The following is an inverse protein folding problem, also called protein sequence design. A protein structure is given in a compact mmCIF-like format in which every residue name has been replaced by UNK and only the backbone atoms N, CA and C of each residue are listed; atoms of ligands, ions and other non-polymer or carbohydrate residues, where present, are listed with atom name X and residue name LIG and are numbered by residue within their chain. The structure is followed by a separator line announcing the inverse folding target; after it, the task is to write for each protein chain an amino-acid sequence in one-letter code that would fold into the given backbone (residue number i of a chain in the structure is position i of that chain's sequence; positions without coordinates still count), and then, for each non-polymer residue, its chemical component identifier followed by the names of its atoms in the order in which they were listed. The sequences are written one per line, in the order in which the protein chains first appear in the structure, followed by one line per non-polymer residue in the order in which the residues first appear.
data_IF_326603813362
#
_entry.id   IF_326603813362
#
_cell.length_a   1.000
_cell.length_b   1.000
_cell.length_c   1.000
_cell.angle_alpha   90.00
_cell.angle_beta   90.00
_cell.angle_gamma   90.00
#
_symmetry.space_group_name_H-M   'P 1'
#
loop_
_entity.id
_entity.type
_entity.pdbx_description
1 polymer ?
#
# COMPACT_ATOMS: atom_id res chain seq x y z
N UNK A 1 26.34 2.93 -12.80
CA UNK A 1 26.57 2.91 -14.07
C UNK A 1 26.98 3.92 -15.10
N UNK A 2 27.05 3.34 -15.98
CA UNK A 2 27.99 4.81 -16.72
C UNK A 2 27.79 4.58 -18.15
N UNK A 3 26.95 5.61 -18.65
CA UNK A 3 26.48 5.87 -19.40
C UNK A 3 26.70 7.29 -20.14
N UNK A 4 27.39 7.32 -21.90
CA UNK A 4 27.79 8.38 -22.36
C UNK A 4 26.67 9.41 -22.48
N UNK A 5 27.22 10.65 -22.32
CA UNK A 5 26.26 11.74 -22.37
C UNK A 5 24.92 11.87 -21.21
N UNK A 6 25.10 11.43 -20.37
CA UNK A 6 24.53 11.37 -19.02
C UNK A 6 25.30 12.55 -18.23
N UNK A 7 26.96 13.03 -18.40
CA UNK A 7 26.60 13.92 -17.67
C UNK A 7 26.17 15.47 -17.67
N UNK A 8 25.60 15.72 -16.43
CA UNK A 8 25.35 16.60 -15.92
C UNK A 8 23.32 16.73 -16.46
N UNK A 9 23.24 15.45 -16.92
CA UNK A 9 21.80 15.66 -17.18
C UNK A 9 20.74 14.79 -15.79
N UNK A 10 22.04 13.70 -15.24
CA UNK A 10 21.58 13.37 -14.09
C UNK A 10 22.20 14.15 -13.10
N UNK A 11 21.65 14.10 -11.65
CA UNK A 11 21.55 14.81 -10.59
C UNK A 11 21.68 13.91 -9.31
N UNK A 12 22.52 13.86 -8.42
CA UNK A 12 22.29 13.13 -6.85
C UNK A 12 21.01 13.73 -6.53
N UNK A 13 20.41 12.86 -5.48
CA UNK A 13 19.12 13.32 -5.56
C UNK A 13 17.72 13.29 -5.96
N UNK A 14 18.07 12.82 -7.37
CA UNK A 14 16.85 12.43 -8.48
C UNK A 14 16.63 11.33 -8.55
N UNK A 15 14.84 11.30 -9.02
CA UNK A 15 14.68 10.06 -9.09
C UNK A 15 14.49 9.95 -10.65
N UNK A 16 14.97 8.48 -10.80
CA UNK A 16 15.11 7.87 -12.23
C UNK A 16 14.27 6.47 -12.42
N UNK A 17 13.95 6.09 -13.81
CA UNK A 17 13.06 4.82 -13.74
C UNK A 17 14.51 4.38 -15.03
N UNK A 18 14.53 2.59 -14.48
CA UNK A 18 15.33 2.31 -15.12
C UNK A 18 14.41 0.91 -16.25
N UNK A 19 15.09 1.61 -17.71
CA UNK A 19 14.36 0.43 -18.44
C UNK A 19 14.97 -0.26 -19.48
N UNK A 20 14.81 -2.02 -18.96
CA UNK A 20 15.14 -2.94 -19.71
C UNK A 20 14.93 -3.51 -20.92
N UNK A 21 14.84 -3.28 -22.53
CA UNK A 21 14.23 -3.93 -23.16
C UNK A 21 14.46 -5.44 -24.08
N UNK A 22 13.56 -6.12 -23.60
CA UNK A 22 13.13 -7.35 -23.37
C UNK A 22 12.62 -8.26 -24.68
N UNK A 23 13.16 -8.03 -25.95
CA UNK A 23 12.42 -7.93 -27.22
C UNK A 23 11.36 -7.24 -27.36
N UNK A 24 10.19 -8.12 -27.15
CA UNK A 24 9.02 -7.12 -27.49
C UNK A 24 8.19 -7.06 -26.09
N UNK A 25 9.29 -6.80 -25.17
CA UNK A 25 8.74 -6.85 -23.71
C UNK A 25 9.37 -5.74 -22.97
N UNK A 26 8.85 -4.94 -21.77
CA UNK A 26 9.82 -3.93 -21.50
C UNK A 26 10.03 -4.54 -19.55
N UNK A 27 10.88 -4.33 -19.43
CA UNK A 27 10.64 -4.29 -17.88
C UNK A 27 11.47 -3.07 -17.36
N UNK A 28 10.43 -2.30 -16.23
CA UNK A 28 10.54 -1.33 -15.61
C UNK A 28 10.95 -0.76 -14.79
N UNK A 29 11.96 -0.67 -13.92
CA UNK A 29 12.45 -0.52 -12.45
C UNK A 29 12.59 0.85 -12.43
N UNK A 30 11.45 1.36 -11.52
CA UNK A 30 11.16 2.59 -11.86
C UNK A 30 11.64 3.33 -9.82
N UNK A 31 11.81 4.55 -9.67
CA UNK A 31 11.73 5.28 -8.75
C UNK A 31 13.17 5.09 -8.03
N UNK A 32 14.19 4.94 -8.38
CA UNK A 32 15.76 4.55 -8.01
C UNK A 32 16.41 6.19 -7.80
N UNK A 33 16.46 6.07 -6.21
CA UNK A 33 17.42 7.68 -6.06
C UNK A 33 18.94 7.56 -6.62
N UNK A 34 18.67 8.09 -7.09
CA UNK A 34 20.34 8.82 -7.82
C UNK A 34 21.03 8.81 -6.23
N UNK A 35 22.14 8.16 -5.80
CA UNK A 35 22.63 8.76 -4.60
C UNK A 35 24.38 9.40 -4.28
N UNK A 36 24.56 8.98 -5.93
CA UNK A 36 26.44 9.23 -6.56
C UNK A 36 25.85 9.77 -7.96
N UNK A 37 26.63 10.73 -8.64
CA UNK A 37 27.04 11.01 -9.81
C UNK A 37 28.73 11.11 -10.07
N UNK A 38 29.03 10.83 -11.14
CA UNK A 38 30.91 10.84 -11.33
C UNK A 38 30.60 11.10 -12.70
N UNK A 39 30.47 12.27 -13.80
CA UNK A 39 30.82 12.60 -15.04
C UNK A 39 29.42 11.32 -15.74
N UNK A 40 30.10 10.94 -16.29
CA UNK A 40 28.61 9.52 -17.41
C UNK A 40 28.07 8.66 -16.20
N UNK A 41 28.32 8.81 -15.07
CA UNK A 41 28.42 7.62 -14.17
C UNK A 41 27.39 8.23 -13.31
N UNK A 42 26.34 7.35 -13.02
CA UNK A 42 25.34 7.49 -11.78
C UNK A 42 25.32 6.41 -10.69
N UNK A 43 25.51 6.53 -9.83
CA UNK A 43 24.63 5.29 -8.90
C UNK A 43 23.30 5.22 -8.14
N UNK A 44 23.03 4.20 -8.20
CA UNK A 44 21.81 3.36 -7.73
C UNK A 44 21.64 2.73 -6.75
N UNK A 45 21.20 2.11 -5.37
CA UNK A 45 21.34 1.27 -4.62
C UNK A 45 20.53 0.39 -4.19
N UNK A 46 20.91 -1.00 -4.27
CA UNK A 46 19.83 -2.08 -4.03
C UNK A 46 19.36 -2.09 -2.51
N UNK A 47 20.17 -1.43 -1.61
CA UNK A 47 19.54 -1.46 -0.31
C UNK A 47 18.57 -0.50 -0.28
N UNK A 48 18.65 0.18 -1.02
CA UNK A 48 16.75 1.44 -1.33
C UNK A 48 16.17 0.84 -1.91
N UNK A 49 16.08 -0.51 -2.47
CA UNK A 49 15.29 -0.84 -3.76
C UNK A 49 15.03 -2.22 -3.63
N UNK A 50 14.08 -3.09 -3.31
CA UNK A 50 13.91 -4.52 -3.38
C UNK A 50 13.76 -4.67 -4.76
N UNK A 51 12.87 -3.97 -5.59
CA UNK A 51 12.20 -3.79 -6.75
C UNK A 51 14.04 -4.25 -7.97
N UNK A 52 14.75 -3.40 -7.46
CA UNK A 52 16.01 -3.47 -7.78
C UNK A 52 17.11 -4.64 -7.53
N UNK A 53 16.62 -4.87 -6.25
CA UNK A 53 17.63 -5.92 -5.87
C UNK A 53 17.25 -7.68 -6.63
N UNK A 54 15.59 -7.58 -6.68
CA UNK A 54 15.48 -8.81 -7.10
C UNK A 54 15.31 -8.66 -8.73
N UNK A 55 15.49 -7.75 -9.27
CA UNK A 55 15.18 -7.64 -11.30
C UNK A 55 17.35 -7.57 -11.65
N UNK A 56 18.37 -6.78 -10.75
CA UNK A 56 19.40 -6.91 -10.86
C UNK A 56 19.98 -7.34 -11.84
N UNK A 57 19.97 -8.72 -11.94
CA UNK A 57 20.50 -9.82 -12.86
C UNK A 57 19.87 -9.53 -13.99
N UNK A 58 18.77 -9.36 -14.51
CA UNK A 58 17.83 -9.01 -15.81
C UNK A 58 18.73 -7.41 -16.33
N UNK A 59 18.37 -7.02 -15.42
CA UNK A 59 19.06 -5.19 -15.64
C UNK A 59 20.65 -5.08 -16.39
N UNK A 60 21.13 -6.17 -15.42
CA UNK A 60 23.05 -6.59 -16.14
C UNK A 60 22.76 -7.31 -17.48
N UNK A 61 21.70 -7.84 -17.12
CA UNK A 61 22.04 -8.15 -18.72
C UNK A 61 21.57 -7.68 -19.90
N UNK A 62 20.44 -7.00 -19.94
CA UNK A 62 19.85 -6.00 -20.63
C UNK A 62 21.02 -4.62 -20.89
N UNK A 63 22.01 -4.39 -19.92
CA UNK A 63 22.95 -3.17 -19.84
C UNK A 63 24.60 -3.99 -21.08
N UNK A 64 25.09 -5.66 -20.57
CA UNK A 64 25.36 -6.24 -21.24
C UNK A 64 25.62 -6.10 -22.91
N UNK A 65 23.73 -6.10 -23.17
CA UNK A 65 23.20 -6.01 -24.54
C UNK A 65 22.91 -4.81 -25.33
N UNK A 66 23.21 -3.90 -24.43
CA UNK A 66 23.39 -2.22 -24.71
C UNK A 66 21.34 -1.89 -24.90
N UNK A 67 20.62 -2.59 -24.33
CA UNK A 67 19.45 -2.79 -24.61
C UNK A 67 18.75 -2.00 -22.88
N UNK A 68 19.42 -1.44 -22.16
CA UNK A 68 19.13 -0.46 -20.84
C UNK A 68 19.08 0.44 -21.19
N UNK A 69 18.07 1.61 -20.67
CA UNK A 69 17.49 2.78 -20.80
C UNK A 69 17.36 3.41 -19.74
N UNK A 70 17.47 4.41 -19.10
CA UNK A 70 17.28 5.54 -18.24
C UNK A 70 15.93 6.55 -18.81
N UNK A 71 15.19 6.88 -18.05
CA UNK A 71 14.77 8.47 -17.40
C UNK A 71 14.40 8.89 -16.83
N UNK A 72 13.97 10.26 -16.34
CA UNK A 72 13.80 10.76 -15.39
C UNK A 72 12.25 10.30 -14.89
N UNK A 73 11.86 9.60 -13.44
CA UNK A 73 10.72 9.52 -12.89
C UNK A 73 9.72 10.27 -13.10
N UNK A 74 8.55 10.66 -13.84
CA UNK A 74 7.83 11.56 -14.17
C UNK A 74 6.80 11.79 -12.47
N UNK A 75 7.03 10.53 -11.65
CA UNK A 75 6.10 10.69 -10.48
C UNK A 75 6.14 10.02 -9.39
N UNK A 76 6.74 11.05 -8.35
CA UNK A 76 7.88 10.52 -7.43
C UNK A 76 7.00 9.94 -6.10
N UNK A 77 5.44 10.46 -5.90
CA UNK A 77 4.85 10.31 -4.92
C UNK A 77 2.83 9.87 -5.15
N UNK A 78 2.68 8.70 -5.13
CA UNK A 78 0.93 8.78 -5.22
C UNK A 78 0.10 9.18 -3.87
N UNK A 79 -0.92 9.92 -3.88
CA UNK A 79 -1.28 10.01 -3.20
C UNK A 79 -1.86 8.60 -2.43
N UNK A 80 -2.80 8.58 -1.48
CA UNK A 80 -4.01 7.59 -1.10
C UNK A 80 -4.57 6.75 -1.43
N UNK A 81 -4.89 5.38 -1.64
CA UNK A 81 -6.11 5.05 -2.53
C UNK A 81 -5.91 4.17 -0.99
N UNK A 82 -7.22 3.99 -0.75
CA UNK A 82 -7.99 3.00 0.20
C UNK A 82 -8.87 2.26 0.43
N UNK A 83 -8.72 0.83 0.53
CA UNK A 83 -9.65 -0.04 0.59
C UNK A 83 -10.74 0.27 1.21
N UNK A 84 -12.10 0.16 0.82
CA UNK A 84 -13.38 0.11 0.76
C UNK A 84 -13.98 -0.55 1.94
N UNK A 85 -13.73 -0.41 3.30
CA UNK A 85 -14.49 -1.18 4.29
C UNK A 85 -15.31 -0.23 4.99
N UNK A 86 -16.46 -1.48 5.59
CA UNK A 86 -17.36 -0.95 6.15
C UNK A 86 -17.45 -1.07 7.73
N UNK A 87 -17.57 -0.22 8.68
CA UNK A 87 -18.52 -0.54 10.00
C UNK A 87 -19.40 -1.50 9.98
N UNK A 88 -19.53 -2.28 11.41
CA UNK A 88 -20.10 -3.67 11.74
C UNK A 88 -21.47 -3.07 11.12
N UNK A 89 -22.82 -3.71 10.65
CA UNK A 89 -23.54 -3.87 10.68
C UNK A 89 -25.24 -2.86 11.44
N UNK A 90 -24.15 -3.25 12.58
CA UNK A 90 -25.16 -2.48 13.96
C UNK A 90 -24.77 -1.38 14.01
N UNK A 91 -23.48 -0.59 13.52
CA UNK A 91 -23.68 0.85 13.33
C UNK A 91 -23.51 1.33 12.41
N UNK A 92 -24.45 0.46 11.41
CA UNK A 92 -24.60 1.40 10.04
C UNK A 92 -25.59 2.28 9.86
N UNK A 93 -25.67 3.53 9.31
CA UNK A 93 -26.74 4.66 9.63
C UNK A 93 -27.93 3.94 8.70
N UNK A 94 -29.03 4.42 9.31
CA UNK A 94 -30.42 4.02 8.80
C UNK A 94 -30.90 4.62 7.54
N UNK A 95 -30.20 5.62 7.16
CA UNK A 95 -30.35 5.80 5.92
C UNK A 95 -29.41 5.47 4.90
N UNK A 96 -30.16 4.88 3.97
CA UNK A 96 -29.36 4.41 3.02
C UNK A 96 -28.45 5.30 1.65
N UNK A 97 -28.36 6.09 1.85
CA UNK A 97 -27.89 7.47 0.98
C UNK A 97 -26.68 7.65 1.95
N UNK A 98 -26.19 6.79 2.93
CA UNK A 98 -24.83 6.79 4.13
C UNK A 98 -24.33 5.89 4.17
N UNK A 99 -22.92 5.49 4.43
CA UNK A 99 -22.16 4.45 5.00
C UNK A 99 -21.00 4.96 6.13
N UNK A 100 -21.50 4.22 7.47
CA UNK A 100 -20.06 4.11 7.83
C UNK A 100 -18.85 3.52 7.31
N UNK A 101 -17.85 3.91 7.01
CA UNK A 101 -16.50 3.52 7.18
C UNK A 101 -15.49 3.05 8.21
N UNK A 102 -15.02 2.29 8.41
CA UNK A 102 -14.01 1.77 8.84
C UNK A 102 -12.30 1.73 8.69
N UNK A 103 -11.83 2.02 9.30
CA UNK A 103 -9.83 1.54 9.38
C UNK A 103 -9.57 0.61 9.83
N UNK A 104 -9.20 0.17 9.20
CA UNK A 104 -8.26 -1.39 9.10
C UNK A 104 -6.76 -1.31 8.83
N UNK A 105 -5.50 -2.36 9.09
CA UNK A 105 -4.33 -2.43 8.58
C UNK A 105 -4.35 -2.24 7.06
N UNK A 106 -5.23 -2.76 6.46
CA UNK A 106 -5.00 -2.51 4.66
C UNK A 106 -5.89 -1.11 4.22
N UNK A 107 -6.47 -0.45 5.03
CA UNK A 107 -7.78 0.55 5.19
C UNK A 107 -6.96 1.40 5.89
N UNK A 108 -5.77 1.93 6.27
CA UNK A 108 -5.74 3.30 7.40
C UNK A 108 -6.68 4.35 7.42
N UNK A 109 -6.83 4.74 8.40
CA UNK A 109 -7.48 6.36 8.95
C UNK A 109 -6.45 7.22 8.00
N UNK A 110 -7.50 8.15 7.57
CA UNK A 110 -6.62 8.92 6.54
C UNK A 110 -6.80 10.36 7.63
N UNK A 111 -5.70 10.54 7.82
CA UNK A 111 -5.38 11.24 8.85
C UNK A 111 -5.86 12.97 9.19
N UNK A 112 -5.47 13.44 8.13
CA UNK A 112 -5.95 14.68 7.54
C UNK A 112 -7.39 15.12 6.50
N UNK A 113 -8.42 14.00 7.07
CA UNK A 113 -10.02 14.09 6.26
C UNK A 113 -10.83 15.17 7.06
N UNK A 114 -11.83 16.03 6.73
CA UNK A 114 -12.73 16.85 6.90
C UNK A 114 -13.68 16.78 6.39
N UNK A 115 -14.58 17.26 7.47
CA UNK A 115 -15.74 16.90 6.79
C UNK A 115 -16.24 18.41 5.72
N UNK A 116 -16.66 17.39 4.55
CA UNK A 116 -17.23 18.43 3.42
C UNK A 116 -15.86 17.69 2.61
N UNK A 117 -14.90 17.22 2.75
CA UNK A 117 -13.99 16.69 1.72
C UNK A 117 -14.99 15.37 0.84
N UNK A 118 -14.90 15.51 -0.67
CA UNK A 118 -15.27 14.66 -1.37
C UNK A 118 -13.97 13.32 -2.02
N UNK A 119 -15.02 12.63 -1.72
CA UNK A 119 -14.40 10.85 -2.38
C UNK A 119 -14.96 10.34 -3.39
N UNK A 120 -14.16 9.35 -3.98
CA UNK A 120 -14.77 8.69 -5.56
C UNK A 120 -14.27 7.09 -4.90
N UNK A 121 -15.19 6.34 -4.92
CA UNK A 121 -15.18 5.00 -4.86
C UNK A 121 -15.02 4.66 -6.53
N UNK A 122 -14.39 3.06 -6.33
CA UNK A 122 -14.02 2.42 -7.93
C UNK A 122 -13.61 1.42 -7.27
N UNK A 123 -13.63 0.48 -8.70
CA UNK A 123 -13.74 -1.00 -8.53
C UNK A 123 -11.45 -0.41 -8.18
N UNK A 124 -11.01 -1.77 -7.23
CA UNK A 124 -9.69 -1.61 -7.13
C UNK A 124 -9.18 -2.73 -8.13
N UNK A 125 -8.62 -2.37 -9.03
CA UNK A 125 -7.90 -2.38 -10.42
C UNK A 125 -6.98 -3.98 -9.90
N UNK A 126 -7.44 -4.95 -9.79
CA UNK A 126 -6.39 -5.89 -10.29
C UNK A 126 -5.88 -6.83 -12.01
N UNK A 127 -5.04 -6.87 -11.87
CA UNK A 127 -4.64 -7.10 -13.44
C UNK A 127 -3.78 -8.04 -13.25
N UNK A 128 -4.14 -9.55 -13.06
CA UNK A 128 -2.92 -10.70 -13.17
C UNK A 128 -2.87 -10.54 -14.65
N UNK A 129 -1.24 -10.66 -14.79
CA UNK A 129 -0.72 -10.77 -16.58
C UNK A 129 0.11 -11.79 -16.05
N UNK A 130 0.03 -13.10 -15.93
CA UNK A 130 1.16 -14.18 -15.59
C UNK A 130 1.06 -14.26 -17.16
N UNK A 131 2.40 -14.87 -18.04
CA UNK A 131 2.77 -15.34 -19.58
C UNK A 131 2.17 -16.35 -19.47
N UNK A 132 0.87 -16.42 -20.70
CA UNK A 132 0.52 -17.55 -20.45
C UNK A 132 -1.15 -18.06 -19.73
N UNK A 133 -1.43 -16.72 -18.58
CA UNK A 133 -2.80 -16.86 -17.73
C UNK A 133 -3.21 -16.50 -18.84
N UNK A 134 -4.78 -16.69 -18.79
CA UNK A 134 -5.81 -15.59 -19.49
C UNK A 134 -5.53 -14.81 -18.22
N UNK A 135 -6.03 -13.30 -19.21
CA UNK A 135 -6.39 -12.57 -17.89
C UNK A 135 -7.62 -12.46 -16.77
N UNK A 136 -7.46 -13.32 -15.79
CA UNK A 136 -8.60 -13.37 -14.48
C UNK A 136 -9.35 -12.24 -14.33
N UNK A 137 -9.45 -11.07 -15.15
CA UNK A 137 -10.94 -10.20 -14.79
C UNK A 137 -11.85 -11.28 -14.26
N UNK A 138 -11.87 -11.31 -12.83
CA UNK A 138 -13.03 -11.67 -12.24
C UNK A 138 -14.40 -11.08 -12.91
N UNK A 139 -14.71 -11.03 -13.19
CA UNK A 139 -15.92 -10.49 -14.45
C UNK A 139 -16.75 -10.09 -12.94
N UNK A 140 -17.32 -8.43 -13.66
CA UNK A 140 -18.39 -7.55 -13.05
C UNK A 140 -17.98 -6.74 -12.17
N UNK A 141 -17.00 -5.91 -12.66
CA UNK A 141 -17.05 -4.16 -12.30
C UNK A 141 -16.99 -3.65 -13.37
N UNK A 142 -17.36 -2.71 -14.29
CA UNK A 142 -17.37 -1.81 -15.30
C UNK A 142 -16.16 -1.05 -14.59
N UNK A 143 -15.23 -0.61 -15.74
CA UNK A 143 -13.88 0.16 -15.53
C UNK A 143 -14.30 1.36 -15.31
N UNK A 144 -15.66 2.01 -15.58
CA UNK A 144 -16.27 3.13 -16.01
C UNK A 144 -17.27 3.60 -14.65
N UNK A 145 -17.04 2.19 -14.09
CA UNK A 145 -18.15 2.70 -13.02
C UNK A 145 -17.29 3.35 -11.64
N UNK A 146 -18.09 4.59 -11.47
CA UNK A 146 -17.69 5.38 -9.70
C UNK A 146 -18.80 6.00 -9.47
N UNK A 147 -18.74 6.04 -7.72
CA UNK A 147 -19.84 6.50 -7.15
C UNK A 147 -19.29 7.60 -6.47
N UNK A 148 -19.42 8.86 -6.32
CA UNK A 148 -19.32 9.88 -6.19
C UNK A 148 -20.01 10.24 -4.58
N UNK A 149 -18.87 11.13 -3.27
CA UNK A 149 -19.62 10.69 -1.78
C UNK A 149 -18.95 11.93 -1.24
N UNK A 150 -19.44 12.53 -0.27
CA UNK A 150 -18.85 13.41 0.59
C UNK A 150 -18.76 12.90 2.14
N UNK A 151 -17.81 13.06 2.36
CA UNK A 151 -17.91 12.96 4.21
C UNK A 151 -18.60 13.98 5.02
N UNK A 152 -19.13 13.43 6.10
CA UNK A 152 -20.35 14.20 6.60
C UNK A 152 -19.91 14.24 7.90
N UNK A 153 -19.07 13.07 8.49
CA UNK A 153 -18.67 12.93 10.02
C UNK A 153 -17.17 12.28 9.74
N UNK A 154 -16.54 12.68 10.85
CA UNK A 154 -15.44 11.86 11.24
C UNK A 154 -15.05 11.85 12.57
N UNK A 155 -14.32 10.73 12.78
CA UNK A 155 -14.49 10.32 14.21
C UNK A 155 -12.84 9.38 14.24
N UNK A 156 -11.85 10.42 14.47
CA UNK A 156 -10.34 9.38 14.49
C UNK A 156 -10.14 8.36 15.63
N UNK A 157 -10.78 8.52 16.50
CA UNK A 157 -10.82 7.68 17.85
C UNK A 157 -11.11 6.97 17.18
N UNK A 158 -12.47 6.37 17.09
CA UNK A 158 -12.76 5.26 16.67
C UNK A 158 -12.37 4.48 15.31
N UNK A 159 -11.72 5.28 13.86
CA UNK A 159 -10.95 5.28 13.11
C UNK A 159 -12.39 5.09 11.89
N UNK A 160 -13.18 5.96 12.32
CA UNK A 160 -14.55 5.63 11.44
C UNK A 160 -14.62 7.32 10.72
N UNK A 161 -15.65 7.01 9.16
CA UNK A 161 -16.10 7.64 8.76
C UNK A 161 -16.98 7.71 8.14
N UNK A 162 -17.82 8.66 8.17
CA UNK A 162 -19.91 8.46 7.75
C UNK A 162 -19.37 9.52 6.68
N UNK A 163 -19.76 8.79 5.11
CA UNK A 163 -20.14 9.16 3.77
C UNK A 163 -21.45 8.99 3.54
N UNK A 164 -21.74 10.18 2.79
CA UNK A 164 -23.01 10.36 1.98
C UNK A 164 -22.74 10.52 0.19
N UNK A 165 -23.99 9.19 -0.36
CA UNK A 165 -23.44 9.81 -1.35
C UNK A 165 -24.03 11.21 -2.34
N UNK A 166 -23.41 11.33 -3.66
CA UNK A 166 -23.56 12.53 -4.14
C UNK A 166 -25.28 12.39 -4.63
N UNK A 167 -26.36 13.55 -4.61
CA UNK A 167 -27.59 13.44 -4.62
C UNK A 167 -27.67 12.90 -6.23
N UNK A 168 -27.47 13.39 -7.33
CA UNK A 168 -27.35 12.88 -8.54
C UNK A 168 -26.41 11.54 -9.11
N UNK A 169 -26.10 11.24 -8.31
CA UNK A 169 -25.18 9.46 -8.19
C UNK A 169 -26.50 8.94 -8.10
N UNK A 170 -26.52 7.69 -9.78
CA UNK A 170 -27.24 6.98 -10.15
C UNK A 170 -26.84 5.68 -9.19
N UNK A 171 -25.35 5.40 -8.94
CA UNK A 171 -25.13 4.06 -8.25
C UNK A 171 -25.13 3.96 -6.90
N UNK A 172 -25.52 2.64 -6.39
CA UNK A 172 -25.26 2.19 -4.86
C UNK A 172 -24.29 1.82 -4.57
N UNK A 173 -23.94 1.71 -3.02
CA UNK A 173 -23.28 1.87 -2.60
C UNK A 173 -22.98 -0.23 -2.70
N UNK A 174 -21.71 -0.64 -3.08
CA UNK A 174 -21.13 -1.87 -2.80
C UNK A 174 -21.57 -2.33 -1.87
N UNK A 175 -22.02 -3.80 -1.84
CA UNK A 175 -22.72 -4.33 -0.50
C UNK A 175 -21.12 -4.83 0.05
N UNK A 176 -21.43 -5.29 2.00
CA UNK A 176 -20.57 -5.31 2.53
C UNK A 176 -19.42 -6.40 2.47
N UNK A 177 -20.24 -7.39 0.93
CA UNK A 177 -19.69 -8.79 0.95
C UNK A 177 -18.72 -8.22 -0.69
N UNK A 178 -18.65 -7.24 -1.02
CA UNK A 178 -18.74 -7.32 -2.36
C UNK A 178 -17.15 -6.16 -2.26
N UNK A 179 -17.23 -5.31 -0.74
CA UNK A 179 -17.24 -3.84 -0.50
C UNK A 179 -15.01 -4.20 -1.06
N UNK A 180 -15.12 -5.42 -0.27
CA UNK A 180 -13.49 -5.05 -0.80
C UNK A 180 -12.83 -5.07 -1.98
N UNK A 181 -13.85 -5.52 -3.29
CA UNK A 181 -13.44 -5.16 -4.09
C UNK A 181 -12.98 -4.06 -5.02
N UNK A 182 -13.81 -2.89 -4.03
CA UNK A 182 -13.49 -1.77 -4.27
C UNK A 182 -12.45 -0.74 -3.97
N UNK A 183 -11.86 0.43 -3.84
CA UNK A 183 -11.03 1.41 -3.58
C UNK A 183 -11.83 3.10 -3.27
N UNK A 184 -11.60 3.47 -2.87
CA UNK A 184 -11.40 4.77 -2.86
C UNK A 184 -10.26 5.85 -2.27
N UNK A 185 -10.53 7.09 -2.98
CA UNK A 185 -9.48 8.19 -2.92
C UNK A 185 -10.75 9.54 -2.96
N UNK A 186 -9.67 10.63 -1.94
CA UNK A 186 -10.33 12.03 -2.19
C UNK A 186 -10.27 12.16 -3.85
N UNK A 187 -11.22 13.19 -4.23
CA UNK A 187 -11.37 13.70 -5.32
C UNK A 187 -10.44 14.84 -5.61
N UNK A 188 -9.70 14.69 -6.61
CA UNK A 188 -8.56 16.02 -7.21
C UNK A 188 -9.67 17.58 -6.88
N UNK A 189 -10.48 17.67 -6.59
CA UNK A 189 -11.74 18.72 -6.71
C UNK A 189 -11.56 19.77 -5.15
N UNK A 190 -11.00 19.22 -4.10
CA UNK A 190 -11.51 19.49 -3.00
C UNK A 190 -9.66 19.57 -1.63
N UNK A 191 -10.45 20.48 -0.85
CA UNK A 191 -9.37 20.72 -0.34
C UNK A 191 -8.26 19.48 0.24
N UNK A 192 -8.68 18.79 0.49
CA UNK A 192 -7.45 17.36 0.74
C UNK A 192 -6.76 17.07 -0.02
N UNK A 193 -6.78 17.26 -1.47
CA UNK A 193 -5.95 17.44 -2.65
C UNK A 193 -5.13 18.50 -2.53
N UNK A 194 -5.42 19.78 -2.20
CA UNK A 194 -4.70 20.92 -2.14
C UNK A 194 -4.26 21.42 -1.18
N UNK A 195 -4.50 20.70 -0.27
CA UNK A 195 -3.80 21.23 1.56
C UNK A 195 -2.02 20.32 1.53
N UNK A 196 -1.36 21.50 1.41
CA UNK A 196 0.64 21.20 2.16
C UNK A 196 0.41 20.12 3.20
N UNK A 197 1.28 18.66 3.02
CA UNK A 197 1.15 18.08 4.01
C UNK A 197 2.46 17.46 4.32
N UNK A 198 3.35 18.42 3.62
CA UNK A 198 5.16 18.57 3.80
C UNK A 198 5.55 19.56 4.46
N UNK A 199 5.01 20.59 3.90
CA UNK A 199 6.08 21.86 5.05
C UNK A 199 4.85 22.31 5.98
N UNK A 200 6.39 22.02 7.48
CA UNK A 200 6.11 22.55 8.56
C UNK A 200 4.74 21.33 9.00
N UNK A 201 4.96 20.22 8.81
CA UNK A 201 3.97 19.21 9.70
C UNK A 201 4.80 18.63 9.99
N UNK A 202 4.75 17.96 11.55
CA UNK A 202 5.58 16.92 11.79
C UNK A 202 4.02 15.54 12.92
N UNK A 203 4.43 14.37 12.05
CA UNK A 203 3.98 13.44 12.71
C UNK A 203 4.25 12.74 13.69
N UNK A 204 3.46 12.82 14.78
CA UNK A 204 3.76 11.99 16.12
C UNK A 204 2.97 10.57 15.82
N UNK A 205 3.68 9.67 16.12
CA UNK A 205 2.88 8.19 15.84
C UNK A 205 3.13 7.40 17.58
N UNK A 206 1.92 7.29 17.75
CA UNK A 206 1.46 6.85 19.11
C UNK A 206 0.61 5.71 19.28
N UNK A 207 0.99 4.72 20.22
CA UNK A 207 0.26 3.13 20.41
C UNK A 207 -1.10 3.71 20.83
N UNK A 208 -2.12 2.88 19.98
CA UNK A 208 -3.23 2.70 20.36
C UNK A 208 -3.83 2.58 21.52
N UNK A 209 -3.11 1.56 22.38
CA UNK A 209 -3.41 0.86 23.28
C UNK A 209 -3.51 1.98 24.50
N UNK A 210 -2.82 3.00 24.40
CA UNK A 210 -2.93 4.27 25.06
C UNK A 210 -4.62 4.45 26.20
N UNK A 211 -5.12 5.07 24.28
CA UNK A 211 -6.42 5.26 24.57
C UNK A 211 -7.69 3.89 24.87
N UNK A 212 -7.27 3.04 24.18
CA UNK A 212 -7.63 1.34 24.72
C UNK A 212 -7.55 1.10 26.21
N UNK A 213 -7.42 1.62 26.88
CA UNK A 213 -6.93 1.24 28.27
C UNK A 213 -8.26 2.03 28.91
N UNK A 214 -8.31 1.06 30.04
CA UNK A 214 -9.53 0.76 31.02
C UNK A 214 -9.38 1.99 32.02
N UNK A 215 -10.34 2.78 32.36
CA UNK A 215 -10.46 4.69 32.74
C UNK A 215 -9.78 5.14 32.12
N UNK A 216 -9.21 5.52 31.21
CA UNK A 216 -8.95 6.37 30.23
C UNK A 216 -10.44 6.91 29.44
N UNK A 217 -10.56 8.03 29.12
CA UNK A 217 -11.70 8.48 28.59
C UNK A 217 -10.70 9.20 26.97
N UNK A 218 -10.76 8.87 25.92
CA UNK A 218 -9.92 8.97 25.00
C UNK A 218 -9.65 10.15 24.25
N UNK A 219 -10.86 11.23 24.39
CA UNK A 219 -10.59 12.64 23.92
C UNK A 219 -10.22 13.68 25.00
N UNK A 220 -10.36 13.51 26.24
CA UNK A 220 -9.51 14.13 26.96
C UNK A 220 -7.67 13.78 26.93
N UNK A 221 -7.63 12.59 26.77
CA UNK A 221 -6.41 12.22 26.73
C UNK A 221 -5.34 12.46 25.36
N UNK A 222 -6.72 12.19 24.30
CA UNK A 222 -5.52 12.78 22.92
C UNK A 222 -5.67 14.38 22.59
N UNK A 223 -6.77 15.26 23.31
CA UNK A 223 -6.37 16.62 24.00
C UNK A 223 -4.84 16.95 24.74
N UNK A 224 -4.96 16.30 25.80
CA UNK A 224 -3.65 16.76 26.59
C UNK A 224 -2.79 16.52 25.65
N UNK A 225 -2.65 15.36 25.42
CA UNK A 225 -1.67 14.99 24.74
C UNK A 225 -0.77 15.86 23.63
N UNK A 226 -1.88 16.59 22.27
CA UNK A 226 -1.69 17.32 21.94
C UNK A 226 -1.67 18.40 22.48
N UNK A 227 -2.11 19.20 23.06
CA UNK A 227 -1.97 20.44 24.31
C UNK A 227 -0.20 20.42 24.25
N UNK A 228 -0.16 19.40 25.42
CA UNK A 228 1.73 18.87 25.88
C UNK A 228 2.52 18.62 24.64
N UNK A 229 2.44 18.20 23.63
CA UNK A 229 3.25 18.44 22.96
C UNK A 229 3.31 19.67 21.73
N UNK A 230 1.90 20.24 21.51
CA UNK A 230 2.41 21.36 20.77
C UNK A 230 2.89 22.85 21.56
N UNK A 231 2.90 22.77 23.07
CA UNK A 231 3.71 23.80 23.86
C UNK A 231 5.28 23.56 23.66
N UNK A 232 5.27 22.47 23.23
CA UNK A 232 7.50 22.40 22.90
C UNK A 232 7.45 23.13 21.47
N UNK A 233 6.19 22.68 20.43
CA UNK A 233 6.30 23.07 19.42
C UNK A 233 6.85 24.63 18.83
N UNK A 234 7.53 25.58 18.05
CA UNK A 234 7.41 26.04 17.60
C UNK A 234 6.23 26.42 16.62
N UNK A 235 5.26 27.77 16.84
CA UNK A 235 4.27 28.27 16.49
C UNK A 235 3.95 27.86 14.62
N UNK A 236 4.85 27.89 13.82
CA UNK A 236 4.52 27.50 12.50
C UNK A 236 4.54 26.57 12.03
N UNK A 237 5.00 25.11 13.19
CA UNK A 237 4.75 23.79 12.89
C UNK A 237 3.46 23.32 13.80
N UNK A 238 2.59 22.64 12.63
CA UNK A 238 1.79 22.07 12.59
C UNK A 238 1.83 20.46 13.08
N UNK A 239 1.06 19.77 14.33
CA UNK A 239 1.58 18.45 14.47
C UNK A 239 -0.23 17.75 14.17
N UNK A 240 0.47 16.12 13.61
CA UNK A 240 -0.77 15.49 12.89
C UNK A 240 -0.40 13.91 13.88
N UNK A 241 -1.75 13.82 14.89
CA UNK A 241 -1.20 12.46 15.79
C UNK A 241 -1.54 11.44 14.95
N UNK A 242 -1.03 10.28 15.05
CA UNK A 242 -1.68 9.16 14.33
C UNK A 242 -1.21 8.03 15.66
N UNK A 243 -2.76 6.89 15.52
CA UNK A 243 -2.97 6.83 16.62
C UNK A 243 -3.17 4.95 16.07
N UNK A 244 -1.70 4.62 16.37
CA UNK A 244 -1.86 3.02 15.03
C UNK A 244 -1.95 1.83 16.08
N UNK A 245 -2.76 0.76 16.00
CA UNK A 245 -2.94 -0.37 16.29
C UNK A 245 -1.18 -1.42 16.89
N UNK A 246 -0.80 -1.96 17.15
CA UNK A 246 0.34 -2.54 18.16
C UNK A 246 0.51 -3.00 16.85
N UNK A 247 0.43 -3.91 15.47
CA UNK A 247 1.12 -4.52 14.61
C UNK A 247 1.27 -3.50 13.85
N UNK A 248 0.72 -2.46 13.75
CA UNK A 248 1.41 -1.22 13.00
C UNK A 248 1.87 -0.45 13.44
N UNK A 249 2.04 -0.23 14.88
CA UNK A 249 2.71 0.43 15.58
C UNK A 249 4.07 -0.18 15.64
N UNK A 250 4.54 -1.61 15.82
CA UNK A 250 5.41 -2.18 16.25
C UNK A 250 6.81 -2.16 14.86
N UNK A 251 5.36 -2.14 13.61
CA UNK A 251 6.38 -2.14 12.31
C UNK A 251 6.66 -0.81 11.72
N UNK A 252 5.94 0.05 12.28
CA UNK A 252 6.42 1.54 12.09
C UNK A 252 7.93 1.65 12.60
N UNK A 253 8.13 1.55 13.98
CA UNK A 253 9.22 1.53 14.72
C UNK A 253 9.92 0.56 14.50
N UNK A 254 10.33 -0.50 13.53
CA UNK A 254 10.91 -1.61 13.04
C UNK A 254 11.52 -0.69 11.69
N UNK A 255 10.67 -0.01 10.99
CA UNK A 255 11.00 0.26 9.84
C UNK A 255 11.59 1.42 9.80
N UNK A 256 10.87 2.51 10.85
CA UNK A 256 11.97 3.69 11.16
C UNK A 256 13.23 3.67 11.77
N UNK A 257 13.54 2.27 12.19
CA UNK A 257 14.97 2.15 12.93
C UNK A 257 15.62 2.03 12.01
N UNK A 258 15.19 1.39 10.85
CA UNK A 258 15.80 0.69 9.58
C UNK A 258 16.06 1.86 9.01
N UNK A 259 15.27 2.96 8.50
CA UNK A 259 15.25 3.97 7.81
C UNK A 259 16.86 4.67 8.23
N UNK A 260 16.36 5.23 9.55
CA UNK A 260 17.63 5.90 10.47
C UNK A 260 18.76 5.87 10.62
N UNK A 261 18.62 4.21 10.25
CA UNK A 261 20.26 3.66 10.56
C UNK A 261 21.16 2.91 9.45
N UNK A 262 19.95 3.23 8.20
CA UNK A 262 20.36 3.66 6.68
C UNK A 262 20.64 5.13 6.27
N UNK A 263 20.73 5.78 7.29
CA UNK A 263 21.12 7.28 6.74
C UNK A 263 19.93 8.09 6.69
N UNK A 264 19.02 7.97 6.52
CA UNK A 264 17.10 8.22 5.80
C UNK A 264 17.05 7.87 4.60
N UNK A 265 17.79 7.00 3.45
CA UNK A 265 17.27 7.23 2.37
C UNK A 265 16.37 7.41 1.75
N UNK A 266 15.77 8.44 0.23
CA UNK A 266 14.63 7.95 -0.44
C UNK A 266 14.35 6.67 -0.95
N UNK A 267 13.95 5.33 -0.35
CA UNK A 267 13.88 4.22 -0.62
C UNK A 267 12.90 3.32 -0.18
N UNK A 268 12.39 2.33 -0.40
CA UNK A 268 10.97 1.69 0.17
C UNK A 268 10.72 1.57 1.53
N UNK A 269 12.00 2.04 2.61
CA UNK A 269 11.47 2.32 3.88
C UNK A 269 11.03 4.17 4.19
N UNK A 270 11.13 4.88 3.07
CA UNK A 270 10.73 6.14 3.69
C UNK A 270 9.48 5.90 2.83
N UNK A 271 9.26 5.47 1.68
CA UNK A 271 7.60 4.91 1.30
C UNK A 271 6.85 4.34 2.39
N UNK A 272 7.30 2.73 2.97
CA UNK A 272 6.97 2.43 4.12
C UNK A 272 6.05 3.38 5.11
N UNK A 273 7.10 4.13 4.99
CA UNK A 273 6.65 5.63 6.36
C UNK A 273 5.73 6.52 5.88
N UNK A 274 5.97 6.81 5.32
CA UNK A 274 5.18 7.86 3.68
C UNK A 274 3.75 6.99 4.29
N UNK A 275 3.45 5.99 3.41
CA UNK A 275 2.12 5.04 2.97
C UNK A 275 1.24 4.54 5.09
N UNK A 276 1.89 4.45 5.66
CA UNK A 276 1.73 4.19 7.18
C UNK A 276 1.51 5.14 8.01
N UNK A 277 1.79 6.45 7.58
CA UNK A 277 1.62 7.95 7.99
C UNK A 277 0.34 8.67 7.21
N UNK A 278 -0.26 7.69 6.30
CA UNK A 278 -1.05 8.30 5.15
C UNK A 278 -0.93 9.37 4.30
N UNK A 279 0.40 9.65 3.86
CA UNK A 279 0.97 11.19 3.26
C UNK A 279 1.17 10.76 1.80
N UNK A 280 1.32 9.26 1.51
CA UNK A 280 1.11 8.78 0.12
C UNK A 280 1.72 7.57 0.24
N UNK A 281 1.85 6.66 -1.01
CA UNK A 281 2.43 5.58 -1.30
C UNK A 281 3.56 5.47 -2.58
N UNK A 282 4.19 4.49 -2.47
CA UNK A 282 4.71 4.48 -3.96
C UNK A 282 3.62 4.05 -5.38
N UNK A 283 3.51 4.76 -6.62
CA UNK A 283 3.09 4.37 -7.31
C UNK A 283 3.03 3.60 -8.28
N UNK A 284 1.52 2.51 -7.88
CA UNK A 284 1.96 0.91 -8.37
C UNK A 284 0.96 1.14 -9.51
N UNK A 285 1.69 0.68 -10.55
CA UNK A 285 0.83 -0.34 -12.13
C UNK A 285 0.45 -1.05 -11.56
N UNK A 286 0.60 -1.99 -10.44
CA UNK A 286 -0.05 -3.29 -10.47
C UNK A 286 -0.07 -3.36 -8.84
N UNK A 287 -1.06 -3.40 -7.90
CA UNK A 287 -1.74 -4.13 -6.78
C UNK A 287 -1.82 -5.76 -6.87
N UNK A 288 -0.27 -6.32 -6.75
CA UNK A 288 -0.31 -7.58 -6.83
C UNK A 288 -0.99 -8.22 -5.78
N UNK A 289 0.02 -8.73 -4.32
CA UNK A 289 -0.46 -9.71 -3.16
C UNK A 289 -1.17 -8.70 -2.20
N UNK A 290 -0.80 -7.32 -2.67
CA UNK A 290 -1.48 -6.24 -1.45
C UNK A 290 -2.54 -6.02 -1.46
N UNK A 291 -3.22 -6.84 -2.14
CA UNK A 291 -5.35 -6.49 -2.47
C UNK A 291 -5.44 -8.22 -1.83
N UNK A 292 -4.85 -9.09 -1.80
CA UNK A 292 -5.20 -10.64 -1.33
C UNK A 292 -5.73 -10.76 0.36
N UNK A 293 -6.70 -11.46 0.84
CA UNK A 293 -7.17 -11.49 1.84
C UNK A 293 -6.72 -12.89 2.40
N UNK A 294 -7.24 -13.47 3.18
CA UNK A 294 -7.18 -14.75 4.13
C UNK A 294 -8.59 -15.06 3.97
N UNK A 295 -8.51 -15.86 3.50
CA UNK A 295 -9.71 -16.94 2.64
C UNK A 295 -10.48 -17.19 4.58
N UNK A 296 -11.96 -17.04 4.39
CA UNK A 296 -12.70 -18.02 5.06
C UNK A 296 -13.21 -18.94 4.98
N UNK A 297 -13.18 -19.80 5.88
CA UNK A 297 -13.61 -20.94 6.52
C UNK A 297 -14.31 -21.99 5.14
N UNK A 298 -15.18 -21.47 4.51
CA UNK A 298 -16.25 -22.15 3.00
C UNK A 298 -14.93 -21.74 2.30
N UNK A 299 -14.61 -20.74 2.22
CA UNK A 299 -13.77 -20.35 1.09
C UNK A 299 -12.63 -21.22 0.74
N UNK A 300 -11.70 -21.29 2.30
CA UNK A 300 -10.89 -22.59 2.29
C UNK A 300 -11.32 -23.79 1.73
N UNK A 301 -12.14 -24.21 2.33
CA UNK A 301 -12.82 -25.55 1.55
C UNK A 301 -13.35 -25.56 -0.03
N UNK A 302 -13.59 -24.74 -0.59
CA UNK A 302 -13.81 -24.49 -1.80
C UNK A 302 -12.29 -24.32 -2.45
N UNK A 303 -10.64 -23.89 -1.64
CA UNK A 303 -9.68 -23.69 -2.16
C UNK A 303 -8.82 -25.05 -2.27
N UNK A 304 -9.25 -25.94 -1.02
CA UNK A 304 -8.68 -27.12 -0.91
C UNK A 304 -9.19 -28.12 -1.28
N UNK A 305 -10.52 -27.97 -1.84
CA UNK A 305 -11.60 -29.36 -2.02
C UNK A 305 -11.29 -30.60 -1.52
N UNK A 306 -11.21 -31.66 -1.89
CA UNK A 306 -10.69 -32.62 -1.01
C UNK A 306 -9.31 -32.90 -0.29
N UNK A 307 -8.23 -31.84 -1.25
CA UNK A 307 -7.16 -31.60 -0.16
C UNK A 307 -6.49 -32.29 -1.55
N UNK A 308 -6.71 -32.93 -2.81
CA UNK A 308 -6.01 -33.67 -3.71
C UNK A 308 -5.25 -32.46 -4.91
N UNK A 309 -5.70 -31.78 -5.17
CA UNK A 309 -5.43 -30.11 -5.89
C UNK A 309 -6.19 -29.18 -5.39
N UNK A 310 -5.08 -27.78 -5.71
CA UNK A 310 -5.28 -26.74 -5.33
C UNK A 310 -6.38 -25.97 -6.52
N UNK A 311 -7.28 -25.41 -5.87
CA UNK A 311 -8.10 -24.95 -7.08
C UNK A 311 -7.77 -23.20 -7.44
N UNK A 312 -6.35 -23.26 -8.42
CA UNK A 312 -6.19 -22.02 -8.39
C UNK A 312 -7.19 -20.86 -8.53
N UNK A 313 -8.35 -21.22 -9.81
CA UNK A 313 -9.22 -20.33 -10.06
C UNK A 313 -9.74 -19.48 -9.12
N UNK A 314 -10.20 -20.61 -7.72
CA UNK A 314 -10.97 -19.51 -6.78
C UNK A 314 -9.91 -18.66 -5.54
N UNK A 315 -8.61 -19.17 -5.96
CA UNK A 315 -7.81 -17.87 -5.05
C UNK A 315 -7.82 -16.77 -6.14
N UNK A 316 -7.53 -17.09 -7.82
CA UNK A 316 -7.57 -15.99 -8.52
C UNK A 316 -8.63 -14.93 -8.19
N UNK A 317 -9.88 -15.70 -8.53
CA UNK A 317 -11.10 -14.93 -8.31
C UNK A 317 -11.67 -14.46 -7.09
N UNK A 318 -11.49 -15.03 -5.88
CA UNK A 318 -11.96 -14.69 -4.39
C UNK A 318 -10.47 -13.85 -3.51
N UNK A 319 -9.29 -13.50 -4.74
CA UNK A 319 -8.22 -12.37 -4.54
C UNK A 319 -7.84 -13.53 -3.19
N UNK A 320 -7.21 -14.40 -2.90
CA UNK A 320 -6.83 -14.89 -1.40
C UNK A 320 -5.43 -15.48 -1.36
N UNK A 321 -4.86 -14.69 -0.51
CA UNK A 321 -3.95 -15.10 0.34
C UNK A 321 -4.11 -16.20 1.14
N UNK A 322 -3.02 -17.36 0.70
CA UNK A 322 -2.69 -18.38 1.49
C UNK A 322 -1.61 -18.99 2.35
N UNK A 323 -1.14 -19.51 3.32
CA UNK A 323 -0.50 -19.46 4.10
C UNK A 323 -0.64 -21.07 4.21
N UNK A 324 -0.09 -22.46 3.69
CA UNK A 324 0.08 -23.48 4.07
C UNK A 324 0.54 -23.61 5.52
N UNK A 325 -0.64 -24.40 6.65
CA UNK A 325 0.15 -24.57 7.66
C UNK A 325 0.79 -25.56 7.40
N UNK A 326 2.16 -25.65 8.53
CA UNK A 326 3.31 -26.69 8.36
C UNK A 326 2.55 -27.86 8.21
N UNK A 327 2.22 -28.23 7.37
CA UNK A 327 2.17 -30.26 7.39
C UNK A 327 4.19 -30.61 7.66
N UNK A 328 4.16 -31.32 8.62
CA UNK A 328 5.08 -31.79 8.80
C UNK A 328 5.54 -32.51 8.03
N UNK A 329 6.70 -31.73 7.17
CA UNK A 329 7.31 -33.26 5.70
C UNK A 329 8.27 -34.68 6.80
N UNK A 330 7.43 -35.48 6.90
CA UNK A 330 8.11 -36.21 6.53
C UNK A 330 8.94 -36.25 5.64
N UNK A 331 10.78 -36.15 5.64
CA UNK A 331 11.20 -36.46 4.65
C UNK A 331 11.23 -38.12 4.65
N UNK A 332 11.10 -39.02 4.27
CA UNK A 332 11.13 -40.25 3.67
C UNK A 332 13.06 -40.39 3.91
N UNK A 333 13.95 -40.41 4.62
CA UNK A 333 15.18 -41.43 4.66
C UNK A 333 15.20 -42.32 3.47
N UNK A 334 15.33 -42.13 2.30
CA UNK A 334 16.24 -42.59 1.47
C UNK A 334 17.30 -43.30 2.00
N UNK A 335 16.94 -44.97 2.58
CA UNK A 335 17.96 -45.48 3.11
C UNK A 335 18.77 -45.83 1.63
N UNK A 336 19.93 -45.30 1.53
CA UNK A 336 20.72 -45.99 0.57
C UNK A 336 21.34 -46.85 1.31
N UNK A 337 21.22 -47.52 2.19
CA UNK A 337 22.11 -49.22 2.84
C UNK A 337 22.62 -49.86 1.22
N UNK A 338 23.70 -49.67 0.97
CA UNK A 338 24.45 -50.64 -0.27
C UNK A 338 24.24 -52.15 0.08
N UNK A 339 23.63 -52.72 -1.10
CA UNK A 339 24.49 -54.09 -1.67
C UNK A 339 25.62 -54.04 -2.24
N UNK A 340 26.68 -54.10 -1.77
CA UNK A 340 27.53 -55.12 -2.13
C UNK A 340 27.08 -56.28 -1.98
N UNK A 341 27.42 -57.21 -3.06
CA UNK A 341 27.85 -58.89 -2.73
C UNK A 341 28.21 -59.19 -4.16
N UNK A 342 29.20 -59.66 -4.25
CA UNK A 342 30.21 -60.94 -5.33
C UNK A 342 30.04 -60.41 -6.67
#
# INVERSE_FOLDING_TARGET
MTQAGSAGKVGQGQLIDLIAIEGNSRLNVSRLLVIATDGDSFTVSTENSQQLHNTLSRLQTAWASHNLRWQNSNVWLQDMDYRLNYAEAKRQPSNQQQRLLASNAQSPYPAMVSVGDAIVIRPAGLQFSQPGAKAYRAATVDADWQLAATVKAVDPIAGTLLIEKAADSTEDFPSAETSYRYQWAFSQANNYATTDRFSFVVSAVLNRRLIESPNIVPDQLVAWVQETIMAEFPAHVSLINHWLDDPTFNNFGATYARWQNSGMPLGDDAFALMQMLTLGHLPVTQLDIGLMRIATEAQRTEVVGDGSQWHEDVILREELFYVPKDVPTTLEHHDESGEQND
#
